data_IF_155955472113
#
_entry.id   IF_155955472113
#
_cell.length_a   1.000
_cell.length_b   1.000
_cell.length_c   1.000
_cell.angle_alpha   90.00
_cell.angle_beta   90.00
_cell.angle_gamma   90.00
#
_symmetry.space_group_name_H-M   'P 1'
#
loop_
_entity.id
_entity.type
_entity.pdbx_description
1 polymer ?
#
# COMPACT_ATOMS: atom_id res chain seq x y z
N UNK A 1 -3.88 5.37 -31.64
CA UNK A 1 -4.35 5.00 -30.33
C UNK A 1 -5.67 5.19 -30.74
N UNK A 2 -7.04 4.42 -30.59
CA UNK A 2 -8.36 4.08 -30.57
C UNK A 2 -9.06 4.44 -29.73
N UNK A 3 -9.41 5.64 -28.96
CA UNK A 3 -10.15 5.96 -27.87
C UNK A 3 -11.41 5.08 -27.72
N UNK A 4 -12.22 5.10 -28.60
CA UNK A 4 -13.57 4.43 -28.48
C UNK A 4 -13.43 2.57 -27.75
N UNK A 5 -12.21 2.05 -27.73
CA UNK A 5 -12.13 0.92 -27.80
C UNK A 5 -11.11 0.41 -26.56
N UNK A 6 -10.83 1.44 -25.53
CA UNK A 6 -9.71 1.97 -24.40
C UNK A 6 -10.51 1.23 -23.38
N UNK A 7 -12.32 1.20 -23.40
CA UNK A 7 -13.21 0.73 -22.34
C UNK A 7 -13.14 -0.33 -22.40
N UNK A 8 -13.61 -0.84 -23.44
CA UNK A 8 -13.97 -2.33 -23.43
C UNK A 8 -12.90 -3.33 -23.80
N UNK A 9 -11.22 -2.67 -23.67
CA UNK A 9 -10.20 -3.53 -24.14
C UNK A 9 -9.90 -3.58 -22.48
N UNK A 10 -10.06 -2.47 -21.59
CA UNK A 10 -9.72 -2.45 -19.95
C UNK A 10 -10.64 -3.35 -19.57
N UNK A 11 -11.99 -3.69 -19.70
CA UNK A 11 -12.80 -4.56 -19.17
C UNK A 11 -12.62 -5.93 -19.58
N UNK A 12 -12.55 -5.98 -20.51
CA UNK A 12 -12.56 -7.14 -21.09
C UNK A 12 -10.88 -7.73 -20.36
N UNK A 13 -9.82 -7.39 -20.40
CA UNK A 13 -8.70 -7.62 -19.53
C UNK A 13 -8.93 -7.69 -17.71
N UNK A 14 -9.97 -7.10 -17.18
CA UNK A 14 -10.02 -7.10 -15.96
C UNK A 14 -11.14 -7.83 -14.97
N UNK A 15 -12.57 -7.71 -15.84
CA UNK A 15 -13.46 -8.11 -15.40
C UNK A 15 -13.64 -9.79 -15.11
N UNK A 16 -12.72 -10.56 -16.03
CA UNK A 16 -12.67 -11.61 -15.70
C UNK A 16 -12.54 -12.34 -13.85
N UNK A 17 -11.20 -11.35 -14.42
CA UNK A 17 -10.33 -11.63 -12.46
C UNK A 17 -11.27 -10.75 -11.21
N UNK A 18 -12.09 -10.81 -11.41
CA UNK A 18 -13.25 -10.30 -10.33
C UNK A 18 -13.15 -10.83 -9.08
N UNK A 19 -13.58 -12.04 -9.47
CA UNK A 19 -14.04 -13.07 -8.16
C UNK A 19 -12.32 -13.99 -7.68
N UNK A 20 -11.26 -13.76 -9.13
CA UNK A 20 -10.50 -14.92 -9.01
C UNK A 20 -9.26 -13.94 -9.38
N UNK A 21 -7.94 -14.50 -8.82
CA UNK A 21 -6.71 -13.72 -9.31
C UNK A 21 -6.48 -14.63 -10.45
N UNK A 22 -6.38 -14.58 -11.27
CA UNK A 22 -4.87 -14.61 -12.57
C UNK A 22 -3.66 -15.43 -12.14
N UNK A 23 -2.93 -16.31 -12.92
CA UNK A 23 -1.51 -16.74 -12.54
C UNK A 23 -0.66 -15.08 -12.53
N UNK A 24 0.24 -15.33 -12.09
CA UNK A 24 1.08 -14.18 -11.52
C UNK A 24 1.71 -13.38 -12.71
N UNK A 25 2.15 -14.44 -13.76
CA UNK A 25 2.80 -14.24 -14.82
C UNK A 25 1.62 -12.69 -15.92
N UNK A 26 0.45 -13.82 -15.92
CA UNK A 26 -0.86 -13.48 -16.55
C UNK A 26 -1.14 -11.70 -15.47
N UNK A 27 -1.36 -11.46 -14.40
CA UNK A 27 -1.25 -10.66 -13.80
C UNK A 27 -0.30 -9.31 -14.40
N UNK A 28 0.51 -9.82 -14.04
CA UNK A 28 1.99 -8.68 -14.35
C UNK A 28 2.19 -8.25 -16.00
N UNK A 29 1.69 -9.19 -16.60
CA UNK A 29 1.68 -8.95 -17.92
C UNK A 29 0.54 -8.01 -18.08
N UNK A 30 -0.67 -8.02 -17.83
CA UNK A 30 -1.77 -7.08 -17.91
C UNK A 30 -1.51 -5.42 -17.09
N UNK A 31 -1.26 -6.25 -15.85
CA UNK A 31 -0.98 -4.91 -15.65
C UNK A 31 0.37 -3.99 -15.75
N UNK A 32 1.43 -4.39 -16.50
CA UNK A 32 2.25 -3.47 -17.17
C UNK A 32 1.70 -3.06 -18.56
N UNK A 33 0.96 -3.82 -19.39
CA UNK A 33 0.37 -3.36 -20.60
C UNK A 33 -0.43 -1.87 -20.27
N UNK A 34 -1.37 -2.08 -19.23
CA UNK A 34 -2.47 -1.28 -18.97
C UNK A 34 -1.99 -0.21 -18.20
N UNK A 35 -0.46 -0.30 -17.17
CA UNK A 35 0.34 1.17 -16.65
C UNK A 35 0.85 2.16 -18.08
N UNK A 36 1.44 0.96 -18.95
CA UNK A 36 2.13 1.93 -19.79
C UNK A 36 0.86 2.50 -21.03
N UNK A 37 -0.39 1.87 -21.22
CA UNK A 37 -1.27 2.71 -21.65
C UNK A 37 -2.39 3.39 -21.64
N UNK A 38 -2.94 3.16 -20.40
CA UNK A 38 -4.00 4.02 -19.85
C UNK A 38 -3.25 4.51 -18.24
N UNK A 39 -2.30 4.24 -17.61
CA UNK A 39 -1.76 4.88 -16.41
C UNK A 39 -2.10 4.11 -15.49
N UNK A 40 -2.26 4.52 -14.10
CA UNK A 40 -2.65 4.05 -12.68
C UNK A 40 -3.63 5.02 -12.40
N UNK A 41 -4.80 4.42 -12.53
CA UNK A 41 -6.12 4.75 -12.23
C UNK A 41 -6.43 5.57 -10.70
N UNK A 42 -5.20 5.48 -9.45
CA UNK A 42 -5.26 5.88 -8.19
C UNK A 42 -5.13 7.33 -8.83
N UNK A 43 -3.75 7.59 -9.88
CA UNK A 43 -3.36 9.29 -9.84
C UNK A 43 -4.14 9.91 -11.07
N UNK A 44 -4.09 8.78 -12.58
CA UNK A 44 -4.83 9.32 -13.71
C UNK A 44 -6.21 9.02 -13.94
N UNK A 45 -7.22 9.34 -12.87
CA UNK A 45 -8.40 9.20 -12.89
C UNK A 45 -9.62 9.78 -13.88
N UNK A 46 -8.95 10.72 -14.77
CA UNK A 46 -9.83 10.93 -16.01
C UNK A 46 -9.20 9.76 -17.05
N UNK A 47 -8.37 9.34 -17.51
CA UNK A 47 -7.58 8.19 -18.38
C UNK A 47 -8.86 6.98 -18.24
N UNK A 48 -9.53 6.79 -16.62
CA UNK A 48 -10.40 5.71 -16.75
C UNK A 48 -11.69 5.88 -16.44
N UNK A 49 -12.28 7.12 -16.55
CA UNK A 49 -13.52 7.82 -17.05
C UNK A 49 -14.69 6.82 -17.80
N UNK A 50 -15.38 6.32 -17.45
CA UNK A 50 -16.48 5.51 -17.81
C UNK A 50 -16.10 4.13 -18.68
N UNK A 51 -14.84 3.25 -17.49
CA UNK A 51 -14.40 2.17 -17.78
C UNK A 51 -15.14 1.91 -16.59
N UNK A 52 -15.65 0.41 -16.59
CA UNK A 52 -16.24 -0.11 -15.69
C UNK A 52 -15.56 -0.26 -14.05
N UNK A 53 -16.55 0.21 -13.18
CA UNK A 53 -15.99 0.10 -11.62
C UNK A 53 -15.66 -1.20 -11.23
N UNK A 54 -16.51 -2.30 -11.55
CA UNK A 54 -15.82 -3.15 -11.03
C UNK A 54 -14.14 -3.93 -11.67
N UNK A 55 -14.14 -3.48 -13.03
CA UNK A 55 -12.76 -3.67 -14.34
C UNK A 55 -11.64 -2.61 -13.11
N UNK A 56 -11.91 -1.07 -12.39
CA UNK A 56 -11.20 -0.52 -11.98
C UNK A 56 -10.40 -0.98 -10.59
N UNK A 57 -12.12 -1.85 -9.47
CA UNK A 57 -11.35 -2.02 -8.79
C UNK A 57 -10.24 -3.57 -8.48
N UNK A 58 -10.28 -4.22 -9.79
CA UNK A 58 -10.21 -5.02 -9.91
C UNK A 58 -8.62 -5.12 -10.19
N UNK A 59 -8.04 -4.17 -10.67
CA UNK A 59 -7.14 -3.00 -10.91
C UNK A 59 -6.37 -2.81 -9.56
N UNK A 60 -7.05 -1.69 -9.14
CA UNK A 60 -6.48 -1.02 -7.95
C UNK A 60 -6.09 -2.18 -6.90
N UNK A 61 -6.79 -3.42 -6.73
CA UNK A 61 -6.24 -4.32 -5.67
C UNK A 61 -4.98 -5.14 -6.24
N UNK A 62 -4.72 -5.32 -7.63
CA UNK A 62 -3.53 -5.85 -8.32
C UNK A 62 -2.33 -4.61 -7.70
N UNK A 63 -2.43 -3.29 -7.78
CA UNK A 63 -1.80 -2.33 -7.54
C UNK A 63 -1.59 -2.24 -6.06
N UNK A 64 -2.57 -2.26 -5.12
CA UNK A 64 -2.38 -2.26 -3.72
C UNK A 64 -1.42 -4.07 -3.08
N UNK A 65 -1.59 -4.80 -3.89
CA UNK A 65 -0.82 -5.94 -3.75
C UNK A 65 0.67 -5.60 -4.00
N UNK A 66 0.52 -5.16 -5.24
CA UNK A 66 2.18 -4.77 -5.98
C UNK A 66 2.58 -3.80 -5.38
N UNK A 67 1.99 -2.93 -4.62
CA UNK A 67 2.73 -2.14 -3.82
C UNK A 67 3.83 -2.64 -2.48
N UNK A 68 2.76 -3.30 -1.72
CA UNK A 68 2.91 -4.16 -0.52
C UNK A 68 4.03 -4.98 -0.85
N UNK A 69 3.97 -5.50 -1.76
CA UNK A 69 5.37 -6.78 -2.18
C UNK A 69 6.48 -6.11 -2.74
N UNK A 70 6.07 -4.83 -2.95
CA UNK A 70 7.21 -3.94 -3.56
C UNK A 70 8.35 -2.88 -2.18
N UNK A 71 6.86 -2.41 -1.48
CA UNK A 71 7.60 -2.12 -0.03
C UNK A 71 8.25 -3.05 0.99
N UNK A 72 8.15 -4.21 0.60
CA UNK A 72 9.06 -5.18 1.36
C UNK A 72 10.16 -5.29 0.99
N UNK A 73 10.59 -5.78 -0.57
CA UNK A 73 11.65 -5.93 -1.28
C UNK A 73 12.62 -4.32 -1.11
N UNK A 74 12.05 -2.82 -1.12
CA UNK A 74 12.66 -2.02 -0.74
C UNK A 74 13.35 -2.03 0.58
N UNK A 75 12.55 -2.30 1.68
CA UNK A 75 12.80 -2.36 2.72
C UNK A 75 14.11 -3.34 3.26
N UNK A 76 13.81 -4.79 2.67
CA UNK A 76 15.03 -5.64 2.68
C UNK A 76 16.31 -5.54 2.21
N UNK A 77 16.52 -4.39 1.30
CA UNK A 77 17.25 -3.74 1.00
C UNK A 77 18.25 -1.76 1.70
N UNK A 78 17.53 -1.50 2.62
CA UNK A 78 17.75 -0.81 3.22
C UNK A 78 17.86 -0.94 4.55
N UNK A 79 17.14 -2.00 5.48
CA UNK A 79 17.01 -1.78 6.91
C UNK A 79 17.57 -3.06 7.37
N UNK A 80 17.78 -2.99 8.52
CA UNK A 80 18.62 -4.27 9.48
C UNK A 80 17.35 -5.03 9.22
N UNK A 81 18.24 -6.77 9.12
CA UNK A 81 17.03 -7.81 8.74
C UNK A 81 16.06 -8.72 9.68
N UNK A 82 15.94 -7.93 11.02
CA UNK A 82 15.57 -8.76 12.05
C UNK A 82 13.90 -8.14 12.26
N UNK A 83 12.97 -7.23 12.14
CA UNK A 83 12.26 -7.12 12.29
C UNK A 83 10.77 -7.21 11.30
N UNK A 84 11.29 -7.43 9.93
CA UNK A 84 10.68 -6.66 8.81
C UNK A 84 9.77 -8.31 8.74
N UNK A 85 9.82 -9.52 8.84
CA UNK A 85 9.21 -10.80 8.63
C UNK A 85 8.03 -10.48 9.59
N UNK A 86 7.92 -9.95 10.43
CA UNK A 86 6.31 -9.72 10.96
C UNK A 86 5.38 -8.93 10.51
N UNK A 87 6.01 -7.59 9.91
CA UNK A 87 5.17 -6.62 9.98
C UNK A 87 5.17 -6.96 8.04
N UNK A 88 5.82 -7.56 7.35
CA UNK A 88 5.61 -8.07 6.20
C UNK A 88 3.84 -9.47 6.04
N UNK A 89 4.27 -10.45 7.52
CA UNK A 89 3.53 -11.16 7.89
C UNK A 89 1.89 -10.36 8.29
N UNK A 90 2.25 -9.20 8.94
CA UNK A 90 1.18 -8.39 9.21
C UNK A 90 0.39 -7.75 8.49
N UNK A 91 0.82 -6.79 7.46
CA UNK A 91 0.00 -6.10 6.74
C UNK A 91 -0.25 -7.10 5.14
N UNK A 92 0.25 -8.17 4.87
CA UNK A 92 0.06 -9.18 4.16
C UNK A 92 -0.85 -10.36 4.46
N UNK A 93 -1.51 -10.56 5.63
CA UNK A 93 -2.05 -11.10 6.27
C UNK A 93 -4.00 -10.08 5.98
N UNK A 94 -3.83 -8.84 6.70
CA UNK A 94 -4.98 -8.10 5.97
C UNK A 94 -5.30 -7.84 4.96
N UNK A 95 -4.17 -7.65 4.10
CA UNK A 95 -4.45 -7.91 2.46
C UNK A 95 -4.89 -8.84 1.87
N UNK A 96 -4.50 -10.42 2.12
CA UNK A 96 -4.98 -11.78 1.83
C UNK A 96 -6.32 -11.40 2.13
N UNK A 97 -6.74 -11.22 3.86
CA UNK A 97 -8.24 -11.04 3.73
C UNK A 97 -8.95 -10.28 3.06
N UNK A 98 -8.53 -9.44 2.26
CA UNK A 98 -9.53 -8.61 1.76
C UNK A 98 -9.99 -7.27 2.49
N UNK A 99 -9.00 -6.85 3.23
CA UNK A 99 -8.98 -6.07 4.14
C UNK A 99 -8.58 -4.45 3.82
N UNK A 100 -7.23 -4.62 3.20
CA UNK A 100 -5.99 -3.43 2.69
C UNK A 100 -7.27 -3.22 1.38
N UNK A 101 -7.79 -1.96 1.09
CA UNK A 101 -8.69 -1.14 0.13
C UNK A 101 -7.26 -0.67 -0.42
N UNK A 102 -6.57 0.12 -0.29
CA UNK A 102 -5.60 0.81 -0.87
C UNK A 102 -4.31 0.76 -0.29
N UNK A 103 -3.15 1.06 -1.02
CA UNK A 103 -1.43 1.15 -0.34
C UNK A 103 -0.63 1.69 -1.41
N UNK A 104 0.22 2.42 -0.77
CA UNK A 104 0.89 3.88 -1.57
C UNK A 104 2.60 3.56 -0.38
N UNK A 105 3.21 3.70 -1.11
CA UNK A 105 4.34 4.69 -0.42
C UNK A 105 5.21 5.41 -0.66
N UNK A 106 5.79 6.20 0.68
CA UNK A 106 6.24 7.70 0.50
C UNK A 106 7.99 7.15 0.66
N UNK A 107 9.26 7.27 -0.10
CA UNK A 107 10.17 7.01 -0.02
C UNK A 107 11.21 8.36 0.48
N UNK A 108 12.58 8.10 1.21
CA UNK A 108 13.08 9.36 1.50
C UNK A 108 14.43 8.64 0.15
N UNK A 109 14.93 9.97 0.20
CA UNK A 109 16.16 9.88 -1.28
C UNK A 109 16.74 8.98 -2.21
N UNK A 110 17.58 8.06 -1.03
CA UNK A 110 17.91 6.42 -1.16
C UNK A 110 17.41 5.60 -1.16
N UNK A 111 16.05 5.43 -0.47
CA UNK A 111 14.76 4.33 -1.16
C UNK A 111 14.30 4.67 -2.15
N UNK A 112 14.04 6.07 -2.55
CA UNK A 112 13.82 6.02 -4.19
C UNK A 112 14.53 5.47 -5.12
N UNK A 113 15.79 6.59 -4.75
CA UNK A 113 17.46 5.12 -5.98
C UNK A 113 17.06 3.69 -5.85
N UNK A 114 16.96 3.32 -4.69
CA UNK A 114 16.71 1.72 -4.63
C UNK A 114 15.45 1.06 -5.57
N UNK A 115 14.40 1.93 -4.86
CA UNK A 115 13.26 1.35 -5.76
C UNK A 115 12.89 1.77 -7.34
N UNK A 116 13.79 2.65 -8.15
CA UNK A 116 14.16 2.53 -9.37
C UNK A 116 14.87 1.60 -9.92
N UNK A 117 16.22 0.89 -9.07
CA UNK A 117 17.19 0.39 -9.12
C UNK A 117 16.57 -1.20 -9.37
N UNK A 118 15.34 -1.83 -8.48
CA UNK A 118 14.79 -2.60 -8.54
C UNK A 118 13.44 -2.81 -9.22
N UNK A 119 12.98 -1.33 -9.78
CA UNK A 119 11.98 -1.53 -11.38
C UNK A 119 10.65 -1.69 -10.48
N UNK A 120 10.56 -1.79 -8.98
CA UNK A 120 8.97 -2.21 -8.43
C UNK A 120 7.92 -1.19 -7.93
N UNK A 121 8.45 -0.14 -8.54
CA UNK A 121 7.45 1.32 -7.84
C UNK A 121 7.33 2.38 -9.00
N UNK A 122 7.80 2.05 -10.05
CA UNK A 122 7.87 2.77 -11.55
C UNK A 122 6.69 3.56 -11.51
N UNK A 123 7.03 5.22 -11.13
CA UNK A 123 6.42 6.14 -10.77
C UNK A 123 5.35 5.83 -9.85
N UNK A 124 4.82 4.61 -9.00
CA UNK A 124 4.09 4.51 -8.42
C UNK A 124 4.10 4.43 -6.98
N UNK A 125 5.43 5.77 -6.77
CA UNK A 125 5.29 5.86 -5.05
C UNK A 125 5.58 7.72 -4.82
N UNK A 126 5.87 8.34 -3.91
CA UNK A 126 5.85 9.85 -3.57
C UNK A 126 7.47 9.59 -2.83
N UNK A 127 7.56 10.73 -3.39
CA UNK A 127 9.29 11.69 -2.10
C UNK A 127 8.63 11.49 -0.98
N UNK A 128 9.49 11.41 0.05
CA UNK A 128 9.27 11.52 1.36
C UNK A 128 10.00 12.77 1.68
N UNK A 129 9.98 14.38 2.17
CA UNK A 129 10.48 15.57 2.33
C UNK A 129 10.44 16.06 3.59
N UNK A 130 11.02 17.20 3.94
CA UNK A 130 11.39 17.38 5.16
C UNK A 130 12.02 16.85 6.19
N UNK A 131 11.85 16.91 7.42
CA UNK A 131 12.45 16.26 8.85
C UNK A 131 12.25 14.51 8.55
N UNK A 132 13.10 13.51 7.39
CA UNK A 132 13.29 12.73 7.58
C UNK A 132 15.00 12.18 7.01
N UNK A 133 15.25 11.31 7.37
CA UNK A 133 16.44 10.33 7.14
C UNK A 133 16.48 9.96 5.60
N UNK A 134 17.23 9.63 4.91
CA UNK A 134 17.64 9.23 3.42
C UNK A 134 16.74 8.26 3.14
N UNK A 135 17.11 7.07 3.93
CA UNK A 135 16.60 5.77 3.58
C UNK A 135 14.97 5.22 4.29
N UNK A 136 14.93 6.04 5.14
CA UNK A 136 13.02 6.11 5.41
C UNK A 136 12.36 5.79 4.25
N UNK A 137 11.47 4.73 4.41
CA UNK A 137 10.41 4.52 3.72
C UNK A 137 8.79 4.38 4.84
N UNK A 138 7.69 4.92 4.27
CA UNK A 138 6.25 4.96 4.60
C UNK A 138 5.46 4.33 3.95
N UNK A 139 4.70 3.08 4.35
CA UNK A 139 3.78 2.64 4.04
C UNK A 139 2.73 3.03 3.95
N UNK A 140 2.35 3.20 3.02
CA UNK A 140 0.47 4.10 3.90
C UNK A 140 -0.53 3.41 3.30
N UNK A 141 -1.75 2.74 3.69
CA UNK A 141 -2.86 1.95 3.65
C UNK A 141 -4.48 3.10 3.91
N UNK A 142 -4.96 2.22 3.24
CA UNK A 142 -6.37 2.65 3.92
C UNK A 142 -6.78 0.90 4.52
N UNK A 143 -7.10 0.55 5.63
CA UNK A 143 -8.14 -0.27 5.74
C UNK A 143 -9.67 0.19 6.16
N UNK A 144 -10.92 -0.18 5.82
CA UNK A 144 -11.90 0.70 6.42
C UNK A 144 -12.20 1.84 5.90
N UNK A 145 -12.56 2.51 6.70
CA UNK A 145 -12.57 4.03 7.09
C UNK A 145 -10.73 4.72 8.15
N UNK A 146 -9.91 3.59 7.77
CA UNK A 146 -8.69 3.88 8.90
C UNK A 146 -7.48 4.26 7.60
N UNK A 147 -7.01 5.40 8.11
CA UNK A 147 -5.18 5.69 7.37
C UNK A 147 -4.11 5.17 8.13
N UNK A 148 -3.46 3.91 7.91
CA UNK A 148 -2.48 4.00 8.25
C UNK A 148 -0.94 4.26 7.90
N UNK A 149 -0.04 4.91 8.26
CA UNK A 149 1.08 5.01 8.02
C UNK A 149 2.53 3.74 8.77
N UNK A 150 2.93 3.09 8.48
CA UNK A 150 3.82 2.34 8.82
C UNK A 150 5.52 2.65 8.46
N UNK A 151 6.26 2.77 8.95
CA UNK A 151 7.83 3.81 8.69
C UNK A 151 8.66 2.41 8.75
N UNK A 152 9.54 2.16 8.27
CA UNK A 152 10.51 1.07 7.94
C UNK A 152 11.51 1.15 9.63
N UNK A 153 12.19 2.38 9.60
CA UNK A 153 13.15 2.13 10.26
C UNK A 153 12.82 3.01 11.98
N UNK A 154 13.26 2.36 12.82
CA UNK A 154 12.78 2.72 14.58
C UNK A 154 11.41 3.57 14.62
N UNK A 155 10.42 3.06 13.50
CA UNK A 155 9.20 4.22 13.29
C UNK A 155 8.61 3.99 14.21
N UNK A 156 7.46 5.15 14.30
CA UNK A 156 5.93 4.24 14.57
C UNK A 156 4.87 3.90 13.74
N UNK A 157 4.35 2.86 14.17
CA UNK A 157 2.60 2.60 13.08
C UNK A 157 1.85 3.73 13.70
N UNK A 158 1.54 4.22 12.88
CA UNK A 158 0.32 5.27 13.14
C UNK A 158 -0.90 5.28 12.35
N UNK A 159 -2.14 5.63 12.98
CA UNK A 159 -3.69 5.15 12.65
C UNK A 159 -4.43 6.61 12.44
N UNK A 160 -4.99 7.04 11.92
CA UNK A 160 -5.86 8.18 11.60
C UNK A 160 -7.31 7.00 11.47
N UNK A 161 -8.56 7.64 12.17
CA UNK A 161 -9.80 7.76 11.22
C UNK A 161 -9.36 8.50 9.84
N UNK A 162 -9.98 7.98 8.53
CA UNK A 162 -10.30 9.19 7.48
C UNK A 162 -10.76 9.91 7.90
N UNK A 163 -10.67 10.78 7.01
CA UNK A 163 -11.51 12.03 7.12
C UNK A 163 -10.78 12.98 8.09
N UNK A 164 -10.73 12.96 9.26
CA UNK A 164 -9.88 13.64 10.40
C UNK A 164 -9.15 14.86 9.61
N UNK A 165 -8.63 15.98 10.03
CA UNK A 165 -7.92 16.93 9.79
C UNK A 165 -6.44 16.47 9.79
N UNK A 166 -5.92 15.67 10.35
CA UNK A 166 -4.52 15.26 9.66
C UNK A 166 -4.10 14.00 9.67
N UNK A 167 -5.28 13.62 8.82
CA UNK A 167 -5.27 11.79 7.97
C UNK A 167 -4.32 12.28 6.81
N UNK A 168 -3.51 11.73 6.47
CA UNK A 168 -2.78 11.49 5.10
C UNK A 168 -4.45 11.22 3.89
N UNK A 169 -3.84 12.19 3.14
CA UNK A 169 -4.41 11.53 1.79
C UNK A 169 -3.66 10.88 0.66
N UNK A 170 -4.13 9.58 0.52
CA UNK A 170 -3.42 8.58 -0.58
C UNK A 170 -2.98 9.29 -1.93
N UNK A 171 -2.28 8.68 -2.11
CA UNK A 171 -1.60 9.24 -3.71
C UNK A 171 -0.89 10.62 -4.23
N UNK A 172 -0.84 11.30 -3.13
CA UNK A 172 -0.08 12.46 -3.23
C UNK A 172 1.45 11.77 -4.29
N UNK A 173 1.90 12.80 -5.28
CA UNK A 173 3.25 12.69 -5.17
C UNK A 173 4.23 13.29 -4.35
N UNK A 174 4.19 13.93 -3.34
CA UNK A 174 5.18 13.74 -1.83
C UNK A 174 4.48 13.95 -0.87
N UNK A 175 4.83 14.01 0.44
CA UNK A 175 4.40 13.96 1.86
C UNK A 175 5.35 14.37 2.58
N UNK A 176 5.41 15.44 3.49
CA UNK A 176 6.07 15.95 4.32
C UNK A 176 6.03 15.27 5.58
N UNK A 177 7.51 14.91 6.19
CA UNK A 177 7.56 14.10 7.17
C UNK A 177 7.05 14.50 8.55
N UNK A 178 6.77 15.29 9.12
CA UNK A 178 6.07 16.01 9.80
C UNK A 178 4.41 16.07 10.20
N UNK A 179 4.11 16.09 8.57
CA UNK A 179 2.73 15.88 8.63
C UNK A 179 1.76 14.72 9.10
N UNK A 180 2.98 13.48 8.37
CA UNK A 180 2.94 11.97 8.69
C UNK A 180 3.37 11.49 10.07
N UNK A 181 3.58 12.30 10.61
CA UNK A 181 3.97 12.39 12.06
C UNK A 181 2.67 12.96 13.66
N UNK A 182 1.82 13.25 12.74
CA UNK A 182 0.67 14.62 13.32
C UNK A 182 -0.77 13.63 13.93
N UNK A 183 -1.16 14.24 15.03
CA UNK A 183 -2.53 13.69 15.22
C UNK A 183 -2.86 12.22 14.97
N UNK A 184 -2.32 10.99 15.20
CA UNK A 184 -2.83 9.91 14.63
C UNK A 184 -3.57 9.42 15.92
N UNK A 185 -4.75 8.88 15.95
CA UNK A 185 -5.61 8.40 17.04
C UNK A 185 -4.51 7.37 17.75
N UNK A 186 -3.45 6.20 17.50
CA UNK A 186 -2.75 5.84 18.01
C UNK A 186 -1.62 6.22 16.98
N UNK A 187 -0.07 6.30 17.87
CA UNK A 187 0.99 5.78 17.84
C UNK A 187 2.11 4.17 18.28
N UNK A 188 2.17 3.31 17.60
CA UNK A 188 2.74 2.18 18.02
C UNK A 188 4.20 1.87 17.77
N UNK A 189 5.24 1.40 18.67
CA UNK A 189 6.15 1.28 18.37
C UNK A 189 6.58 -0.35 17.81
N UNK A 190 7.51 -0.70 16.97
CA UNK A 190 7.63 -2.16 17.02
C UNK A 190 8.04 -2.91 17.73
N UNK A 191 7.70 -2.94 19.05
CA UNK A 191 8.82 -3.51 20.12
C UNK A 191 7.64 -4.86 20.24
N UNK A 192 8.69 -6.01 20.87
CA UNK A 192 8.10 -7.57 20.81
C UNK A 192 7.40 -8.44 19.90
N UNK A 193 7.95 -8.08 18.73
CA UNK A 193 7.42 -8.52 17.49
C UNK A 193 7.54 -10.41 17.28
N UNK A 194 8.00 -11.10 18.02
CA UNK A 194 7.99 -12.35 18.12
C UNK A 194 6.85 -12.97 19.01
N UNK A 195 6.78 -12.15 20.18
CA UNK A 195 5.62 -12.01 21.00
C UNK A 195 4.07 -11.23 20.47
N UNK A 196 3.78 -10.91 19.75
CA UNK A 196 2.75 -9.76 19.11
C UNK A 196 2.83 -9.29 19.16
N UNK A 197 3.27 -8.68 20.40
CA UNK A 197 3.13 -7.10 20.95
C UNK A 197 2.68 -5.73 20.68
N UNK A 198 3.22 -5.31 19.34
CA UNK A 198 3.00 -4.43 18.48
C UNK A 198 1.52 -5.19 18.06
N UNK A 199 1.70 -6.03 17.18
CA UNK A 199 0.91 -6.30 16.19
C UNK A 199 -0.77 -6.34 17.05
N UNK A 200 -0.64 -7.08 18.22
CA UNK A 200 -2.01 -7.12 19.22
C UNK A 200 -2.42 -5.40 19.39
N UNK A 201 -1.72 -4.90 19.21
CA UNK A 201 -2.36 -3.22 20.15
C UNK A 201 -2.89 -2.65 19.03
N UNK A 202 -1.83 -2.67 17.10
CA UNK A 202 -2.52 -2.03 16.34
C UNK A 202 -3.55 -3.23 15.81
N UNK A 203 -3.88 -4.12 15.69
CA UNK A 203 -5.00 -5.12 15.58
C UNK A 203 -6.18 -4.48 16.20
N UNK A 204 -6.23 -4.77 17.90
CA UNK A 204 -6.97 -4.83 18.78
C UNK A 204 -7.66 -3.10 18.04
N UNK A 205 -6.48 -2.16 18.07
CA UNK A 205 -7.29 -1.28 17.37
C UNK A 205 -7.99 -0.45 16.20
N UNK A 206 -7.63 -1.68 15.22
CA UNK A 206 -8.08 -1.81 13.80
C UNK A 206 -9.61 -2.05 13.91
N UNK A 207 -9.74 -3.47 14.62
CA UNK A 207 -10.96 -4.01 15.11
C UNK A 207 -11.51 -3.52 16.25
N UNK A 208 -11.55 -2.58 16.95
CA UNK A 208 -12.12 -1.11 17.88
C UNK A 208 -13.26 -0.64 17.07
N UNK A 209 -12.37 -0.02 15.74
CA UNK A 209 -12.69 0.82 14.91
C UNK A 209 -13.41 0.78 13.49
N UNK A 210 -13.02 -0.92 13.20
CA UNK A 210 -13.41 -1.34 12.10
C UNK A 210 -14.87 -2.56 11.95
N UNK A 211 -14.60 -2.89 13.42
CA UNK A 211 -14.85 -4.62 13.30
C UNK A 211 -14.14 -5.77 12.69
N UNK A 212 -13.23 -5.31 12.07
CA UNK A 212 -12.45 -6.58 11.35
C UNK A 212 -11.68 -7.43 12.58
N UNK A 213 -11.84 -8.63 12.18
CA UNK A 213 -11.11 -9.35 13.54
C UNK A 213 -10.54 -10.84 12.58
N UNK A 214 -9.12 -10.70 12.50
CA UNK A 214 -7.98 -11.57 12.18
C UNK A 214 -7.71 -13.11 13.26
N UNK A 215 -7.33 -13.88 12.50
CA UNK A 215 -6.88 -14.23 13.99
C UNK A 215 -5.51 -14.48 13.68
N UNK A 216 -4.32 -14.58 14.60
CA UNK A 216 -3.33 -14.11 15.12
C UNK A 216 -2.46 -14.56 13.94
N UNK A 217 -2.92 -16.44 13.81
CA UNK A 217 -2.31 -16.86 12.62
C UNK A 217 -2.50 -16.48 11.20
N UNK A 218 -3.15 -15.31 10.83
CA UNK A 218 -3.54 -15.04 9.68
C UNK A 218 -2.63 -13.93 9.33
N UNK A 219 -1.69 -12.88 10.57
CA UNK A 219 -1.26 -12.13 10.38
C UNK A 219 0.22 -12.16 11.40
N UNK A 220 0.53 -13.18 11.77
CA UNK A 220 1.55 -13.62 12.67
C UNK A 220 2.62 -14.88 11.45
N UNK A 221 3.80 -14.48 11.27
CA UNK A 221 4.77 -15.57 10.90
C UNK A 221 4.48 -17.23 11.52
#
# INVERSE_FOLDING_TARGET
QFPGLRKQLVEALLIPWQQAAPPKAVERTITSFLLKTCGDPRMQRARWNGVDETATNVFKRWLTGATLEAFVRVIERVAEKDHWKYRKAFWMGYYRAGHILDAWVALGPDAERIARQIDDLRGQSSRLVGQCQSNHCVLLLRIGNLVVADWSHNGKCRVWRDRQRHAPLLYRKQYDAGDLRVGADIEVVHQQASAGGWQRKIHDHICDLTGIRLSPSSYMP
#
